data_IF_807721511427
#
_entry.id   IF_807721511427
#
_cell.length_a   1.000
_cell.length_b   1.000
_cell.length_c   1.000
_cell.angle_alpha   90.00
_cell.angle_beta   90.00
_cell.angle_gamma   90.00
#
_symmetry.space_group_name_H-M   'P 1'
#
loop_
_entity.id
_entity.type
_entity.pdbx_description
1 polymer ?
#
# COMPACT_ATOMS: atom_id res chain seq x y z
N UNK A 1 -34.26 5.54 -0.27
CA UNK A 1 -35.33 6.10 -1.48
C UNK A 1 -34.52 7.19 -1.31
N UNK A 2 -33.98 8.13 -2.29
CA UNK A 2 -33.84 9.51 -2.12
C UNK A 2 -34.37 9.65 -3.51
N UNK A 3 -35.44 11.17 -2.95
CA UNK A 3 -36.98 11.29 -3.53
C UNK A 3 -36.00 12.84 -4.30
N UNK A 4 -35.97 13.12 -5.41
CA UNK A 4 -35.51 14.07 -5.77
C UNK A 4 -36.53 15.36 -5.58
N UNK A 5 -36.30 16.38 -4.87
CA UNK A 5 -36.92 17.46 -4.65
C UNK A 5 -36.44 18.56 -5.25
N UNK A 6 -37.40 18.92 -6.00
CA UNK A 6 -37.24 20.44 -6.62
C UNK A 6 -37.54 21.58 -5.85
N UNK A 7 -36.78 22.53 -6.36
CA UNK A 7 -36.82 23.82 -5.28
C UNK A 7 -37.90 24.85 -6.00
N UNK A 8 -39.17 25.21 -5.27
CA UNK A 8 -40.13 26.01 -6.01
C UNK A 8 -39.83 27.39 -6.41
N UNK A 9 -38.81 27.91 -5.98
CA UNK A 9 -38.18 29.49 -6.12
C UNK A 9 -36.61 29.24 -6.72
N UNK A 10 -36.17 30.41 -7.61
CA UNK A 10 -34.72 30.48 -7.83
C UNK A 10 -34.02 30.56 -6.79
N UNK A 11 -32.91 29.94 -6.92
CA UNK A 11 -31.52 30.25 -5.91
C UNK A 11 -30.87 31.32 -6.18
N UNK A 12 -31.17 32.50 -4.82
CA UNK A 12 -30.37 33.51 -5.59
C UNK A 12 -29.36 33.49 -4.25
N UNK A 13 -28.35 33.85 -5.01
CA UNK A 13 -26.91 34.76 -3.67
C UNK A 13 -27.18 35.73 -3.43
N UNK A 14 -27.05 36.00 -2.00
CA UNK A 14 -26.97 37.59 -1.43
C UNK A 14 -25.16 38.28 -1.92
N UNK A 15 -25.33 39.41 -1.89
CA UNK A 15 -24.34 39.91 -3.06
C UNK A 15 -22.99 39.97 -1.53
N UNK A 16 -23.47 39.73 -0.29
CA UNK A 16 -22.65 39.44 0.92
C UNK A 16 -21.82 39.00 0.87
N UNK A 17 -22.25 37.55 0.37
CA UNK A 17 -21.21 36.42 -0.34
C UNK A 17 -20.06 36.79 -1.18
N UNK A 18 -19.98 38.12 -1.92
CA UNK A 18 -18.78 38.23 -2.48
C UNK A 18 -18.39 39.35 -1.62
N UNK A 19 -18.34 39.80 -0.60
CA UNK A 19 -17.95 41.11 -0.49
C UNK A 19 -17.84 40.68 1.43
N UNK A 20 -15.92 40.71 1.81
CA UNK A 20 -15.73 40.24 2.82
C UNK A 20 -14.70 39.32 2.63
N UNK A 21 -13.71 39.28 3.69
CA UNK A 21 -12.42 38.50 3.99
C UNK A 21 -12.77 36.78 4.15
N UNK A 22 -12.96 36.24 2.99
CA UNK A 22 -14.02 34.69 2.78
C UNK A 22 -12.91 33.76 3.50
N UNK A 23 -12.83 33.53 4.72
CA UNK A 23 -11.53 32.77 5.17
C UNK A 23 -11.76 30.94 4.70
N UNK A 24 -10.77 30.45 4.00
CA UNK A 24 -10.91 29.28 3.06
C UNK A 24 -10.62 28.17 4.72
N UNK A 25 -11.51 28.33 5.85
CA UNK A 25 -11.12 27.46 6.58
C UNK A 25 -11.27 25.72 6.42
N UNK A 26 -11.78 25.46 5.62
CA UNK A 26 -12.00 23.93 5.16
C UNK A 26 -10.55 23.19 4.19
N UNK A 27 -9.89 23.75 3.52
CA UNK A 27 -9.43 23.15 2.48
C UNK A 27 -7.52 23.41 2.96
N UNK A 28 -7.80 22.61 3.82
CA UNK A 28 -6.46 21.84 3.74
C UNK A 28 -5.74 21.71 2.26
N UNK A 29 -4.17 22.04 2.32
CA UNK A 29 -3.90 21.81 0.89
C UNK A 29 -3.69 20.54 1.20
N UNK A 30 -3.72 19.37 0.40
CA UNK A 30 -3.79 18.24 0.42
C UNK A 30 -2.19 17.82 0.16
N UNK A 31 -1.65 18.07 1.57
CA UNK A 31 0.28 17.44 1.01
C UNK A 31 0.33 16.16 0.41
N UNK A 32 0.11 16.43 -0.97
CA UNK A 32 0.65 15.15 -2.10
C UNK A 32 1.90 14.95 -1.06
N UNK A 33 1.70 14.06 -0.66
CA UNK A 33 2.78 13.05 0.10
C UNK A 33 4.00 12.68 -1.15
N UNK A 34 4.60 13.54 -1.44
CA UNK A 34 5.98 13.05 -2.37
C UNK A 34 6.42 11.44 -2.05
N UNK A 35 5.39 10.46 -1.71
CA UNK A 35 6.29 9.24 -1.86
C UNK A 35 6.77 9.38 -3.26
N UNK A 36 8.42 9.96 -2.88
CA UNK A 36 8.87 10.19 -4.13
C UNK A 36 8.93 8.92 -4.91
N UNK A 37 8.48 9.21 -6.19
CA UNK A 37 8.61 8.31 -6.88
C UNK A 37 9.66 7.39 -7.37
N UNK A 38 10.02 6.51 -6.60
CA UNK A 38 11.40 5.52 -6.51
C UNK A 38 11.18 5.62 -8.13
N UNK A 39 13.13 5.43 -8.49
CA UNK A 39 13.68 5.33 -9.76
C UNK A 39 13.14 4.19 -9.91
N UNK A 40 13.19 3.81 -11.19
CA UNK A 40 13.30 2.18 -11.93
C UNK A 40 14.58 2.10 -11.04
N UNK A 41 16.12 2.47 -11.39
CA UNK A 41 17.05 1.98 -10.74
C UNK A 41 17.11 1.61 -9.02
N UNK A 42 16.62 2.63 -8.20
CA UNK A 42 16.19 1.75 -6.86
C UNK A 42 15.34 0.66 -7.03
N UNK A 43 14.44 1.15 -7.52
CA UNK A 43 13.14 0.02 -7.65
C UNK A 43 14.14 -1.72 -7.84
N UNK A 44 15.11 -1.51 -9.17
CA UNK A 44 15.80 -2.63 -9.05
C UNK A 44 16.86 -3.22 -8.21
N UNK A 45 17.40 -2.53 -7.61
CA UNK A 45 18.15 -2.45 -6.61
C UNK A 45 17.83 -3.06 -5.52
N UNK A 46 16.47 -2.43 -5.30
CA UNK A 46 15.49 -2.99 -3.66
C UNK A 46 15.25 -4.69 -3.99
N UNK A 47 14.76 -5.11 -5.15
CA UNK A 47 14.68 -6.16 -5.77
C UNK A 47 15.18 -7.11 -5.94
N UNK A 48 16.88 -6.81 -5.98
CA UNK A 48 17.87 -7.73 -6.49
C UNK A 48 18.05 -8.18 -4.72
N UNK A 49 18.03 -7.43 -4.38
CA UNK A 49 18.85 -7.41 -2.53
C UNK A 49 17.70 -8.29 -1.75
N UNK A 50 16.50 -7.67 -1.83
CA UNK A 50 15.12 -8.96 -1.86
C UNK A 50 15.45 -10.73 -2.32
N UNK A 51 15.67 -10.80 -3.60
CA UNK A 51 16.22 -11.70 -4.36
C UNK A 51 16.97 -12.53 -3.46
N UNK A 52 18.26 -11.90 -3.40
CA UNK A 52 19.33 -12.88 -2.99
C UNK A 52 19.06 -13.11 -1.37
N UNK A 53 18.09 -12.27 -0.24
CA UNK A 53 18.06 -12.97 1.07
C UNK A 53 16.88 -14.20 0.92
N UNK A 54 16.07 -14.01 0.04
CA UNK A 54 15.11 -15.02 -0.14
C UNK A 54 15.99 -16.51 -0.73
N UNK A 55 16.91 -16.28 -1.53
CA UNK A 55 18.17 -16.80 -2.17
C UNK A 55 18.49 -18.15 -1.23
N UNK A 56 18.87 -16.88 0.14
CA UNK A 56 19.80 -17.43 1.28
C UNK A 56 18.59 -18.54 2.20
N UNK A 57 17.38 -17.52 2.52
CA UNK A 57 16.25 -18.37 3.34
C UNK A 57 15.96 -19.95 2.72
N UNK A 58 15.80 -19.72 1.06
CA UNK A 58 15.78 -21.20 0.65
C UNK A 58 16.41 -22.00 1.06
N UNK A 59 17.92 -21.86 0.75
CA UNK A 59 19.22 -22.97 0.95
C UNK A 59 18.98 -23.18 2.37
N UNK A 60 18.21 -22.26 3.49
CA UNK A 60 18.08 -23.21 4.76
C UNK A 60 17.07 -23.94 4.90
N UNK A 61 16.07 -23.61 4.05
CA UNK A 61 14.45 -24.57 4.12
C UNK A 61 15.09 -25.83 3.04
N UNK A 62 15.92 -25.77 2.28
CA UNK A 62 16.54 -27.06 1.56
C UNK A 62 16.57 -27.73 2.11
N UNK A 63 18.34 -27.50 3.48
CA UNK A 63 18.80 -28.22 4.12
C UNK A 63 18.15 -28.98 5.13
N UNK A 64 16.79 -28.29 5.67
CA UNK A 64 16.10 -28.54 6.88
C UNK A 64 15.52 -29.81 6.15
N UNK A 65 15.07 -29.75 5.02
CA UNK A 65 14.13 -31.20 4.16
C UNK A 65 14.82 -31.84 3.82
N UNK A 66 16.05 -32.03 3.41
CA UNK A 66 17.31 -32.54 3.45
C UNK A 66 17.88 -33.50 4.76
N UNK A 67 17.82 -32.69 6.06
CA UNK A 67 18.22 -33.35 7.14
C UNK A 67 16.35 -34.42 7.90
N UNK A 68 15.33 -33.91 7.35
CA UNK A 68 14.04 -34.42 7.76
C UNK A 68 13.94 -36.00 7.48
N UNK A 69 13.79 -36.12 5.59
CA UNK A 69 14.15 -37.10 5.02
C UNK A 69 15.04 -38.16 5.11
N UNK A 70 16.76 -37.70 5.59
CA UNK A 70 17.38 -38.68 6.34
C UNK A 70 16.85 -39.38 7.57
N UNK A 71 16.53 -38.52 8.55
CA UNK A 71 15.72 -38.94 10.06
C UNK A 71 14.19 -39.82 9.13
N UNK A 72 13.44 -39.73 8.70
CA UNK A 72 12.54 -40.46 8.10
C UNK A 72 13.07 -41.64 7.74
N UNK A 73 13.64 -41.60 6.69
CA UNK A 73 14.39 -42.40 5.99
C UNK A 73 15.45 -43.90 6.85
N UNK A 74 15.90 -43.20 8.03
CA UNK A 74 16.71 -44.31 9.61
C UNK A 74 15.89 -44.49 9.94
N UNK A 75 14.37 -43.90 10.37
CA UNK A 75 13.40 -44.53 11.12
C UNK A 75 12.90 -46.14 10.51
N UNK A 76 12.28 -46.00 9.33
CA UNK A 76 11.56 -46.99 8.51
C UNK A 76 12.92 -48.55 8.41
N UNK A 77 14.35 -47.97 8.29
CA UNK A 77 15.18 -48.66 8.43
C UNK A 77 15.62 -49.76 9.84
N UNK A 78 14.55 -49.17 10.92
CA UNK A 78 15.02 -49.82 12.40
C UNK A 78 13.82 -50.44 13.13
N UNK A 79 12.37 -50.47 12.19
CA UNK A 79 11.53 -51.47 12.56
C UNK A 79 11.01 -52.44 11.54
#
# INVERSE_FOLDING_TARGET
SDVPCTRKSPLSLDYRLFEGEHTADIATPSVQQTSGSLTIKQMIAELEDVSADMGEKNAKIDRVIQALMMEENADVAEG
#
